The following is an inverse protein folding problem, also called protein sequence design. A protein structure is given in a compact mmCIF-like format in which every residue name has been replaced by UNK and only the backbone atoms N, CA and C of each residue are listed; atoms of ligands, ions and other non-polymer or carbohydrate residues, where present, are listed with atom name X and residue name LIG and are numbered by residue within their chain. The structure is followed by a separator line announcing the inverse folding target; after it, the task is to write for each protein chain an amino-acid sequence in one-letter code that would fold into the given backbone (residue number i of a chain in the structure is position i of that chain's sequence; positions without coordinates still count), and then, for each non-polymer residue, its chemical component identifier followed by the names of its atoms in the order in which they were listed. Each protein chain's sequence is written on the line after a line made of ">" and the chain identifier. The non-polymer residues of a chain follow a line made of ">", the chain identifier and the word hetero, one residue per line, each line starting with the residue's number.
data_IF_047373432141
#
_entry.id   IF_047373432141
#
_cell.length_a   1.000
_cell.length_b   1.000
_cell.length_c   1.000
_cell.angle_alpha   90.00
_cell.angle_beta   90.00
_cell.angle_gamma   90.00
#
_symmetry.space_group_name_H-M   'P 1'
#
loop_
_entity.id
_entity.type
_entity.pdbx_description
1 polymer ?
#
# COMPACT_ATOMS: atom_id res chain seq x y z
N UNK A 1 -36.68 44.16 -14.39
CA UNK A 1 -37.49 45.08 -15.73
C UNK A 1 -38.45 46.22 -15.48
N UNK A 2 -37.98 46.28 -13.91
CA UNK A 2 -38.95 47.57 -13.50
C UNK A 2 -38.29 49.06 -14.17
N UNK A 3 -36.98 48.89 -14.86
CA UNK A 3 -36.12 50.14 -15.28
C UNK A 3 -37.01 50.12 -17.10
N UNK A 4 -37.70 49.28 -16.98
CA UNK A 4 -38.10 49.35 -18.89
C UNK A 4 -38.53 50.81 -19.13
N UNK A 5 -38.61 51.29 -20.12
CA UNK A 5 -39.39 52.33 -20.64
C UNK A 5 -39.70 52.20 -21.90
N UNK A 6 -41.01 53.01 -22.63
CA UNK A 6 -41.35 53.09 -23.25
C UNK A 6 -41.76 54.37 -24.52
N UNK A 7 -41.93 54.65 -25.89
CA UNK A 7 -41.91 55.80 -26.06
C UNK A 7 -42.80 56.98 -26.07
N UNK A 8 -42.84 58.38 -25.76
CA UNK A 8 -43.60 59.11 -25.14
C UNK A 8 -45.34 58.52 -26.26
N UNK A 9 -46.03 58.98 -25.26
CA UNK A 9 -47.29 58.54 -25.75
C UNK A 9 -47.71 56.89 -25.66
N UNK A 10 -46.93 56.13 -24.91
CA UNK A 10 -47.60 54.78 -24.65
C UNK A 10 -47.23 54.28 -23.50
N UNK A 11 -47.72 52.94 -23.59
CA UNK A 11 -47.58 52.60 -21.85
C UNK A 11 -47.76 50.98 -21.90
N UNK A 12 -46.52 50.57 -20.88
CA UNK A 12 -45.89 48.84 -20.80
C UNK A 12 -47.42 48.40 -20.40
N UNK A 13 -47.84 47.14 -20.88
CA UNK A 13 -49.26 46.69 -20.68
C UNK A 13 -49.23 45.46 -20.21
N UNK A 14 -47.53 44.64 -20.57
CA UNK A 14 -47.41 43.43 -19.74
C UNK A 14 -45.56 42.90 -20.32
N UNK A 15 -45.90 42.10 -18.83
CA UNK A 15 -44.07 41.50 -18.78
C UNK A 15 -44.28 40.25 -19.20
N UNK A 16 -43.74 39.51 -20.38
CA UNK A 16 -43.33 37.93 -20.57
C UNK A 16 -42.35 37.25 -19.79
N UNK A 17 -41.98 36.85 -19.38
CA UNK A 17 -40.84 36.21 -18.60
C UNK A 17 -41.06 34.79 -19.36
N UNK A 18 -39.52 34.58 -19.57
CA UNK A 18 -39.04 32.85 -20.06
C UNK A 18 -38.21 32.46 -18.87
N UNK A 19 -38.04 31.64 -18.08
CA UNK A 19 -36.86 31.21 -17.10
C UNK A 19 -35.69 30.39 -17.50
N UNK A 20 -36.01 29.70 -18.92
CA UNK A 20 -34.89 29.17 -19.33
C UNK A 20 -35.05 27.30 -18.80
N UNK A 21 -36.33 27.52 -18.16
CA UNK A 21 -36.69 25.94 -17.83
C UNK A 21 -37.87 25.14 -17.96
N UNK A 22 -38.21 26.08 -19.27
CA UNK A 22 -39.24 25.56 -19.85
C UNK A 22 -41.07 26.25 -18.97
N UNK A 23 -40.31 27.14 -17.81
CA UNK A 23 -41.69 28.07 -17.10
C UNK A 23 -42.12 28.94 -17.40
N UNK A 24 -43.02 29.93 -17.56
CA UNK A 24 -43.48 31.55 -18.02
C UNK A 24 -43.87 31.50 -17.12
N UNK A 25 -44.15 32.93 -17.07
CA UNK A 25 -44.91 34.14 -16.51
C UNK A 25 -45.66 35.42 -17.13
N UNK A 26 -46.47 35.90 -16.80
CA UNK A 26 -47.02 36.63 -17.66
C UNK A 26 -47.04 38.11 -16.60
N UNK A 27 -46.93 39.25 -16.02
CA UNK A 27 -47.24 40.19 -14.96
C UNK A 27 -47.28 41.35 -15.91
N UNK A 28 -48.06 42.05 -15.46
CA UNK A 28 -48.34 43.59 -15.55
C UNK A 28 -46.98 44.43 -14.86
N UNK A 29 -46.71 43.95 -14.10
CA UNK A 29 -45.54 44.21 -13.35
C UNK A 29 -44.44 44.25 -13.19
N UNK A 30 -42.99 44.96 -13.65
CA UNK A 30 -41.55 44.83 -13.90
C UNK A 30 -40.77 44.03 -12.94
N UNK A 31 -42.06 42.89 -12.18
CA UNK A 31 -41.21 42.27 -11.75
C UNK A 31 -41.94 40.75 -11.25
N UNK A 32 -40.95 39.80 -10.91
CA UNK A 32 -41.53 38.30 -10.43
C UNK A 32 -40.57 37.65 -9.49
N UNK A 33 -41.44 36.43 -9.27
CA UNK A 33 -40.20 35.27 -8.53
C UNK A 33 -40.55 33.91 -9.53
N UNK A 34 -39.19 33.14 -8.96
CA UNK A 34 -39.37 31.97 -9.78
C UNK A 34 -38.75 31.03 -8.79
N UNK A 35 -38.79 29.58 -8.69
CA UNK A 35 -38.27 28.62 -8.25
C UNK A 35 -37.40 27.64 -8.95
N UNK A 36 -36.25 27.46 -9.50
CA UNK A 36 -35.71 26.62 -9.98
C UNK A 36 -35.15 24.85 -9.56
N UNK A 37 -35.74 24.14 -10.08
CA UNK A 37 -35.76 22.86 -9.12
C UNK A 37 -34.51 22.14 -9.19
N UNK A 38 -33.85 22.60 -10.27
CA UNK A 38 -32.45 21.80 -10.89
C UNK A 38 -31.50 22.50 -10.53
N UNK A 39 -30.00 22.32 -10.74
CA UNK A 39 -29.22 23.19 -10.81
C UNK A 39 -28.52 23.38 -12.29
N UNK A 40 -28.10 24.51 -12.90
CA UNK A 40 -27.88 24.37 -14.21
C UNK A 40 -27.43 25.93 -14.60
N UNK A 41 -27.05 25.78 -15.58
CA UNK A 41 -27.18 27.40 -16.18
C UNK A 41 -28.35 28.25 -17.22
N UNK A 42 -28.78 28.55 -16.88
CA UNK A 42 -30.08 29.28 -17.06
C UNK A 42 -30.37 30.38 -17.91
N UNK A 43 -30.57 30.61 -19.14
CA UNK A 43 -30.95 31.84 -20.32
C UNK A 43 -32.08 32.06 -19.77
N UNK A 44 -32.65 33.10 -19.00
CA UNK A 44 -33.73 34.13 -18.79
C UNK A 44 -33.98 35.26 -19.83
N UNK A 45 -35.17 35.29 -20.04
CA UNK A 45 -35.69 36.34 -21.14
C UNK A 45 -36.95 37.04 -20.62
N UNK A 46 -37.12 38.56 -20.75
CA UNK A 46 -38.38 38.97 -20.11
C UNK A 46 -38.51 40.37 -21.71
N UNK A 47 -40.06 39.71 -22.00
CA UNK A 47 -40.44 40.74 -23.20
C UNK A 47 -41.41 41.83 -22.71
N UNK A 48 -40.97 42.84 -23.10
CA UNK A 48 -42.12 43.79 -22.89
C UNK A 48 -42.75 44.42 -23.79
N UNK A 49 -44.37 44.46 -23.36
CA UNK A 49 -45.05 44.73 -24.62
C UNK A 49 -45.79 46.26 -24.26
N UNK A 50 -45.71 46.80 -24.64
CA UNK A 50 -47.03 48.13 -24.74
C UNK A 50 -48.12 47.85 -25.42
N UNK A 51 -48.67 49.26 -25.18
CA UNK A 51 -50.52 49.14 -25.87
C UNK A 51 -50.98 49.48 -26.93
N UNK A 52 -49.59 49.33 -28.30
CA UNK A 52 -49.48 49.91 -29.56
C UNK A 52 -48.69 48.05 -29.88
N UNK A 53 -48.52 47.13 -29.27
CA UNK A 53 -48.09 46.18 -29.57
C UNK A 53 -46.67 45.96 -29.73
N UNK A 54 -46.31 47.46 -29.38
CA UNK A 54 -45.00 46.91 -29.73
C UNK A 54 -44.25 46.56 -28.84
N UNK A 55 -42.99 45.65 -29.13
CA UNK A 55 -42.16 44.84 -28.09
C UNK A 55 -40.65 44.82 -28.09
N UNK A 56 -40.07 44.91 -27.06
CA UNK A 56 -38.51 44.53 -26.61
C UNK A 56 -38.31 43.66 -25.92
N UNK A 57 -37.19 42.78 -26.50
CA UNK A 57 -36.81 41.36 -25.05
C UNK A 57 -35.10 41.50 -24.53
N UNK A 58 -35.41 41.48 -23.50
CA UNK A 58 -33.87 41.65 -22.91
C UNK A 58 -33.61 39.87 -22.03
N UNK A 59 -32.04 39.78 -22.20
CA UNK A 59 -31.73 38.06 -22.01
C UNK A 59 -30.98 38.21 -20.71
N UNK A 60 -30.73 37.34 -19.65
CA UNK A 60 -29.88 37.15 -19.05
C UNK A 60 -29.42 36.09 -18.47
N UNK A 61 -28.27 35.90 -18.01
CA UNK A 61 -27.69 34.17 -17.67
C UNK A 61 -27.69 34.40 -16.04
N UNK A 62 -28.72 33.24 -15.49
CA UNK A 62 -28.43 33.04 -14.22
C UNK A 62 -27.79 31.65 -13.82
N UNK A 63 -26.63 31.34 -12.88
CA UNK A 63 -26.75 30.18 -12.30
C UNK A 63 -27.07 29.67 -11.35
N UNK A 64 -27.69 28.88 -11.44
CA UNK A 64 -28.05 28.32 -10.22
C UNK A 64 -27.63 26.75 -9.63
N UNK A 65 -26.58 26.91 -8.66
CA UNK A 65 -25.62 26.19 -8.28
C UNK A 65 -25.80 24.54 -7.55
N UNK A 66 -25.32 23.72 -7.61
CA UNK A 66 -25.22 22.57 -7.64
C UNK A 66 -24.73 22.12 -6.62
N UNK A 67 -24.34 20.37 -5.92
CA UNK A 67 -23.82 20.13 -5.59
C UNK A 67 -22.61 19.45 -6.14
N UNK A 68 -21.52 19.08 -6.23
CA UNK A 68 -20.40 18.31 -7.23
C UNK A 68 -21.08 16.95 -6.98
N UNK A 69 -20.88 16.34 -8.12
CA UNK A 69 -20.99 14.51 -8.10
C UNK A 69 -19.79 13.87 -8.12
N UNK A 70 -19.68 13.22 -6.61
CA UNK A 70 -18.44 12.41 -6.48
C UNK A 70 -18.22 10.85 -7.49
N UNK A 71 -17.07 11.01 -8.52
CA UNK A 71 -16.87 9.89 -8.76
C UNK A 71 -15.51 9.08 -8.28
N UNK A 72 -15.82 8.39 -7.64
CA UNK A 72 -14.78 7.44 -6.73
C UNK A 72 -14.67 6.26 -7.28
N UNK A 73 -12.58 6.30 -7.59
CA UNK A 73 -12.04 5.17 -8.05
C UNK A 73 -11.13 4.49 -7.17
N UNK A 74 -11.67 3.47 -6.64
CA UNK A 74 -10.37 2.58 -5.98
C UNK A 74 -10.22 1.36 -5.79
N UNK A 75 -9.36 0.38 -5.31
CA UNK A 75 -9.35 -1.33 -5.04
C UNK A 75 -10.29 -1.22 -4.11
N UNK A 76 -11.47 -2.39 -3.67
CA UNK A 76 -11.80 -2.62 -2.42
C UNK A 76 -10.59 -3.19 -1.48
N UNK A 77 -9.79 -3.96 -1.57
CA UNK A 77 -9.24 -5.00 -0.92
C UNK A 77 -7.36 -4.97 -1.61
N UNK A 78 -6.76 -4.83 -1.08
CA UNK A 78 -5.20 -4.71 -1.44
C UNK A 78 -4.57 -6.31 -0.26
N UNK A 79 -3.11 -6.26 -0.38
CA UNK A 79 -2.17 -6.61 0.45
C UNK A 79 -1.04 -5.89 1.06
N UNK A 80 -0.98 -5.79 2.02
CA UNK A 80 0.22 -5.09 3.09
C UNK A 80 1.18 -4.54 2.52
N UNK A 81 1.90 -3.55 1.92
CA UNK A 81 2.91 -3.24 1.16
C UNK A 81 2.49 -2.76 -0.74
N UNK A 82 0.96 -3.21 -0.43
CA UNK A 82 0.69 -2.96 -2.49
C UNK A 82 0.70 -1.26 -2.39
N UNK A 83 0.95 -0.26 -3.24
CA UNK A 83 0.25 0.56 -3.29
C UNK A 83 -1.12 1.08 -3.95
N UNK A 84 -2.03 1.83 -3.17
CA UNK A 84 -3.11 2.35 -3.18
C UNK A 84 -3.19 3.35 -4.21
N UNK A 85 -4.54 3.33 -4.98
CA UNK A 85 -4.36 5.04 -6.08
C UNK A 85 -6.02 5.22 -5.27
N UNK A 86 -6.80 6.29 -4.90
CA UNK A 86 -8.00 6.70 -4.94
C UNK A 86 -7.55 8.28 -5.96
N UNK A 87 -8.98 7.73 -6.32
CA UNK A 87 -8.98 8.53 -7.64
C UNK A 87 -10.44 9.29 -7.97
N UNK A 88 -10.86 10.31 -7.58
CA UNK A 88 -12.12 11.09 -7.64
C UNK A 88 -11.95 12.28 -8.88
N UNK A 89 -11.16 11.69 -9.94
CA UNK A 89 -10.80 12.73 -11.35
C UNK A 89 -11.87 12.99 -12.37
N UNK A 90 -12.92 11.69 -11.86
CA UNK A 90 -14.21 11.49 -12.88
C UNK A 90 -15.18 12.71 -12.25
N UNK A 91 -15.24 12.69 -10.76
CA UNK A 91 -16.33 13.82 -10.42
C UNK A 91 -16.60 15.19 -11.63
N UNK A 92 -17.74 15.29 -11.38
CA UNK A 92 -18.52 16.55 -12.00
C UNK A 92 -19.29 17.24 -11.24
N UNK A 93 -18.95 18.84 -11.73
CA UNK A 93 -19.92 19.63 -11.01
C UNK A 93 -21.07 20.13 -12.32
N UNK A 94 -22.81 20.18 -12.21
CA UNK A 94 -23.70 19.99 -13.12
C UNK A 94 -23.76 21.75 -14.02
N UNK A 95 -23.00 22.89 -13.42
CA UNK A 95 -22.84 23.54 -13.66
C UNK A 95 -21.39 24.11 -14.65
N UNK A 96 -20.21 23.09 -14.70
CA UNK A 96 -19.20 22.83 -15.01
C UNK A 96 -18.51 23.71 -14.58
N UNK A 97 -17.98 23.75 -13.65
CA UNK A 97 -16.58 24.34 -12.65
C UNK A 97 -15.29 23.78 -12.08
N UNK A 98 -14.17 24.41 -12.14
CA UNK A 98 -13.20 23.78 -11.64
C UNK A 98 -13.90 22.87 -9.76
N UNK A 99 -12.93 21.90 -10.03
CA UNK A 99 -13.47 21.20 -8.57
C UNK A 99 -12.24 21.49 -7.71
N UNK A 100 -12.17 21.08 -6.20
CA UNK A 100 -11.18 21.20 -5.54
C UNK A 100 -11.39 19.68 -4.58
N UNK A 101 -10.28 18.70 -4.73
CA UNK A 101 -10.48 17.91 -3.73
C UNK A 101 -9.82 17.75 -2.74
N UNK A 102 -10.25 17.23 -1.53
CA UNK A 102 -9.63 16.90 -0.25
C UNK A 102 -9.77 15.66 0.27
N UNK A 103 -8.92 14.92 0.78
CA UNK A 103 -9.05 13.58 1.32
C UNK A 103 -8.84 13.51 2.46
N UNK A 104 -9.64 13.15 3.66
CA UNK A 104 -9.27 12.25 5.23
C UNK A 104 -8.94 10.78 4.75
N UNK A 105 -8.13 10.65 5.34
CA UNK A 105 -7.00 9.24 5.03
C UNK A 105 -7.51 8.48 6.33
N UNK A 106 -8.02 8.92 7.57
CA UNK A 106 -7.88 8.34 8.69
C UNK A 106 -9.29 8.97 9.35
N UNK A 107 -10.68 8.99 9.56
CA UNK A 107 -11.79 9.04 10.40
C UNK A 107 -11.46 8.46 11.61
N UNK A 108 -10.41 7.80 12.65
CA UNK A 108 -10.25 7.72 13.71
C UNK A 108 -9.15 8.85 14.22
N UNK A 109 -8.35 9.33 13.14
CA UNK A 109 -7.16 10.18 14.23
C UNK A 109 -7.81 11.84 13.42
N UNK A 110 -7.83 12.60 14.68
CA UNK A 110 -8.26 14.24 14.47
C UNK A 110 -6.55 14.69 14.44
N UNK A 111 -6.26 15.02 12.47
CA UNK A 111 -4.57 15.38 12.61
C UNK A 111 -5.13 16.73 12.73
N UNK A 112 -5.91 18.14 12.35
CA UNK A 112 -5.88 19.15 12.37
C UNK A 112 -6.22 19.30 14.48
N UNK A 113 -6.58 18.57 14.91
CA UNK A 113 -6.74 18.78 16.43
C UNK A 113 -7.79 20.08 16.96
N UNK A 114 -9.32 19.99 15.57
CA UNK A 114 -10.01 20.66 16.01
C UNK A 114 -11.47 20.01 16.93
N UNK A 115 -11.03 18.63 16.98
CA UNK A 115 -12.09 17.45 17.79
C UNK A 115 -12.79 17.07 17.14
N UNK A 116 -12.77 17.04 15.81
CA UNK A 116 -13.71 16.62 14.66
C UNK A 116 -12.38 15.63 13.63
N UNK A 117 -12.43 14.26 14.00
CA UNK A 117 -11.36 13.59 13.15
C UNK A 117 -12.28 13.42 11.65
N UNK A 118 -13.24 13.46 11.53
CA UNK A 118 -13.80 12.62 10.34
C UNK A 118 -14.21 14.38 9.03
N UNK A 119 -13.25 15.52 9.39
CA UNK A 119 -13.40 16.69 8.37
C UNK A 119 -12.03 17.29 8.41
N UNK A 120 -10.68 16.18 8.83
CA UNK A 120 -9.64 16.42 8.24
C UNK A 120 -8.81 16.75 7.28
N UNK A 121 -8.10 17.24 6.43
CA UNK A 121 -7.40 17.74 5.13
C UNK A 121 -5.96 16.87 5.08
N UNK A 122 -6.20 15.42 4.65
CA UNK A 122 -4.54 14.93 5.18
C UNK A 122 -4.25 15.24 3.63
N UNK A 123 -4.75 15.06 2.70
CA UNK A 123 -4.20 15.40 1.33
C UNK A 123 -5.29 16.08 0.42
N UNK A 124 -5.10 16.84 -0.55
CA UNK A 124 -5.23 17.65 -1.87
C UNK A 124 -5.23 17.05 -3.11
N UNK A 125 -6.05 17.19 -4.02
CA UNK A 125 -5.72 17.33 -5.43
C UNK A 125 -6.68 15.55 -5.95
N UNK A 126 -6.97 15.76 -7.07
CA UNK A 126 -8.17 14.85 -7.67
C UNK A 126 -7.73 13.39 -7.34
N UNK A 127 -6.19 13.33 -7.07
CA UNK A 127 -5.86 11.99 -6.86
C UNK A 127 -4.97 11.22 -5.86
N UNK A 128 -5.04 10.64 -4.93
CA UNK A 128 -4.30 10.31 -4.38
C UNK A 128 -3.69 8.79 -3.70
N UNK A 129 -2.13 9.17 -3.48
CA UNK A 129 -1.64 7.51 -3.46
C UNK A 129 -1.10 7.37 -2.03
N UNK A 130 -1.36 6.34 -1.63
CA UNK A 130 -0.58 5.54 0.00
C UNK A 130 -0.18 4.26 -0.48
N UNK A 131 0.29 3.32 0.31
CA UNK A 131 1.05 2.35 0.66
C UNK A 131 0.68 1.95 1.99
N UNK A 132 -0.43 0.98 2.57
CA UNK A 132 -0.06 0.87 3.65
C UNK A 132 0.73 0.03 4.06
N UNK A 133 1.28 -0.11 5.44
CA UNK A 133 2.23 -0.93 5.63
C UNK A 133 1.76 -2.24 7.07
N UNK A 134 0.49 -1.75 7.13
CA UNK A 134 -0.59 -2.74 7.98
C UNK A 134 -1.69 -3.45 7.27
N UNK A 135 -1.79 -4.50 8.01
CA UNK A 135 -3.66 -5.40 7.53
C UNK A 135 -4.55 -4.69 8.55
N UNK A 136 -5.60 -4.42 7.90
CA UNK A 136 -6.55 -4.24 8.63
C UNK A 136 -7.71 -3.16 7.97
N UNK A 137 -8.84 -3.07 8.37
CA UNK A 137 -9.85 -2.00 7.93
C UNK A 137 -9.23 -0.46 7.50
N UNK A 138 -9.04 0.03 6.63
CA UNK A 138 -8.71 1.76 5.92
C UNK A 138 -10.48 2.77 6.28
N UNK A 139 -10.68 3.54 6.93
CA UNK A 139 -11.92 4.01 6.54
C UNK A 139 -11.35 6.08 6.18
N UNK A 140 -12.13 6.24 5.17
CA UNK A 140 -11.77 7.40 5.28
C UNK A 140 -13.13 8.58 4.04
N UNK A 141 -12.77 9.66 3.95
CA UNK A 141 -13.32 10.80 3.01
C UNK A 141 -12.67 11.14 2.00
N UNK A 142 -13.96 11.52 0.84
CA UNK A 142 -13.23 12.28 -0.41
C UNK A 142 -14.26 13.28 -0.24
N UNK A 143 -14.21 15.02 -0.18
CA UNK A 143 -14.91 15.86 -0.29
C UNK A 143 -14.30 17.03 -1.71
N UNK A 144 -14.69 16.90 -2.33
CA UNK A 144 -15.31 17.45 -3.31
C UNK A 144 -15.79 18.99 -3.23
N UNK A 145 -15.14 19.97 -3.74
CA UNK A 145 -15.88 21.83 -3.70
C UNK A 145 -15.80 22.20 -4.74
N UNK A 146 -17.08 23.07 -5.38
CA UNK A 146 -17.11 23.71 -6.66
C UNK A 146 -16.40 25.21 -6.50
N UNK A 147 -16.30 25.81 -7.42
CA UNK A 147 -15.98 27.26 -7.40
C UNK A 147 -17.12 28.25 -6.59
N UNK A 148 -18.08 27.64 -6.70
CA UNK A 148 -19.03 28.71 -5.37
C UNK A 148 -19.21 28.14 -4.41
N UNK A 149 -18.09 26.96 -3.30
CA UNK A 149 -18.45 26.84 -2.46
C UNK A 149 -19.38 25.94 -1.67
N UNK A 150 -19.77 24.99 -2.81
CA UNK A 150 -21.16 24.06 -2.26
C UNK A 150 -19.91 22.67 -2.79
N UNK A 151 -19.95 21.87 -1.51
CA UNK A 151 -19.11 20.66 -1.44
C UNK A 151 -20.05 19.86 -1.07
N UNK A 152 -19.45 18.18 -1.40
CA UNK A 152 -20.11 16.97 -1.33
C UNK A 152 -19.10 16.20 -0.57
N UNK A 153 -19.33 15.47 0.17
CA UNK A 153 -18.20 14.12 0.45
C UNK A 153 -18.79 12.88 0.61
N UNK A 154 -18.05 12.09 0.04
CA UNK A 154 -18.22 10.66 -0.02
C UNK A 154 -17.72 9.63 0.63
N UNK A 155 -17.85 8.70 1.69
CA UNK A 155 -16.98 8.02 2.67
C UNK A 155 -16.76 6.56 2.02
N UNK A 156 -15.38 6.30 2.38
CA UNK A 156 -14.91 5.47 1.62
C UNK A 156 -14.37 4.25 2.52
N UNK A 157 -13.74 3.00 1.94
CA UNK A 157 -13.23 2.19 2.70
C UNK A 157 -12.31 0.69 2.25
N UNK A 158 -11.96 0.38 2.61
CA UNK A 158 -9.96 -0.53 2.24
C UNK A 158 -10.09 -1.63 2.90
N UNK A 159 -10.00 -2.63 2.43
CA UNK A 159 -9.33 -3.52 3.45
C UNK A 159 -8.12 -4.12 3.16
N UNK A 160 -7.31 -3.99 3.64
CA UNK A 160 -5.87 -4.52 3.36
C UNK A 160 -5.73 -5.82 4.27
N UNK A 161 -5.27 -6.66 3.68
CA UNK A 161 -4.88 -8.28 4.20
C UNK A 161 -4.11 -8.30 4.30
N UNK A 162 -3.45 -9.57 5.31
CA UNK A 162 -2.06 -9.88 5.52
C UNK A 162 -0.96 -10.67 4.28
N UNK A 163 0.58 -10.57 4.41
CA UNK A 163 0.50 -10.99 3.43
C UNK A 163 1.57 -12.30 3.63
N UNK A 164 1.30 -13.06 2.96
CA UNK A 164 1.92 -14.60 3.23
C UNK A 164 2.56 -15.39 2.43
N UNK A 165 3.86 -15.63 3.21
CA UNK A 165 4.72 -15.84 2.51
C UNK A 165 5.43 -17.18 2.65
N UNK A 166 5.64 -18.41 1.58
CA UNK A 166 6.29 -19.47 1.77
C UNK A 166 7.57 -19.49 1.83
N UNK A 167 8.20 -20.15 3.23
CA UNK A 167 9.43 -20.47 3.72
C UNK A 167 9.94 -22.00 2.98
N UNK A 168 10.44 -21.89 2.29
CA UNK A 168 11.16 -23.05 2.00
C UNK A 168 13.12 -23.37 2.26
N UNK A 169 12.97 -24.55 2.81
CA UNK A 169 14.14 -25.11 3.44
C UNK A 169 15.36 -25.76 2.23
N UNK A 170 16.54 -25.02 1.89
CA UNK A 170 16.52 -26.31 0.92
C UNK A 170 18.43 -26.72 1.76
N UNK A 171 18.40 -27.83 1.26
CA UNK A 171 19.53 -28.82 2.07
C UNK A 171 20.56 -28.70 0.56
N UNK A 172 22.02 -28.30 1.34
CA UNK A 172 23.48 -28.08 0.76
C UNK A 172 24.11 -29.05 1.69
N UNK A 173 25.06 -29.82 0.55
CA UNK A 173 26.35 -30.16 1.20
C UNK A 173 27.46 -29.59 1.21
N UNK A 174 27.76 -29.36 2.24
CA UNK A 174 29.29 -28.75 1.99
C UNK A 174 30.88 -29.76 2.51
N UNK A 175 31.26 -29.81 1.25
CA UNK A 175 32.63 -30.88 1.62
C UNK A 175 33.65 -29.75 1.97
N UNK A 176 34.53 -30.09 3.14
CA UNK A 176 35.76 -29.55 3.10
C UNK A 176 36.88 -31.22 3.41
N UNK A 177 37.82 -30.82 2.34
CA UNK A 177 38.80 -32.03 2.09
C UNK A 177 40.38 -31.63 2.55
N UNK A 178 41.24 -32.26 3.63
CA UNK A 178 42.67 -31.10 4.04
C UNK A 178 43.48 -32.45 3.65
N UNK A 179 44.39 -32.84 3.23
CA UNK A 179 45.63 -33.60 2.96
C UNK A 179 47.07 -32.91 3.32
N UNK A 180 47.47 -33.24 4.21
CA UNK A 180 48.49 -32.86 4.84
C UNK A 180 49.56 -33.44 5.86
N UNK A 181 50.59 -33.01 6.23
CA UNK A 181 51.31 -33.25 7.71
C UNK A 181 51.41 -32.58 8.71
N UNK A 182 50.62 -33.18 9.93
CA UNK A 182 51.00 -32.51 11.04
C UNK A 182 51.87 -32.93 11.74
N UNK A 183 52.72 -31.88 12.66
CA UNK A 183 53.88 -32.09 13.59
C UNK A 183 53.13 -32.32 14.71
N UNK A 184 54.15 -33.52 15.69
CA UNK A 184 53.61 -33.50 17.02
C UNK A 184 53.03 -32.22 18.16
N UNK A 185 51.97 -31.92 18.12
CA UNK A 185 51.13 -30.63 18.99
C UNK A 185 50.47 -29.73 17.95
N UNK A 186 50.82 -29.81 16.97
CA UNK A 186 49.85 -29.01 15.62
C UNK A 186 48.63 -29.18 15.26
N UNK A 187 47.69 -28.18 15.04
CA UNK A 187 46.65 -28.11 14.83
C UNK A 187 46.16 -27.46 13.57
N UNK A 188 45.29 -28.23 13.10
CA UNK A 188 44.57 -28.12 11.78
C UNK A 188 43.22 -27.65 12.06
N UNK A 189 42.80 -26.92 11.46
CA UNK A 189 41.09 -26.46 11.63
C UNK A 189 40.53 -26.02 10.53
N UNK A 190 39.87 -26.11 10.11
CA UNK A 190 38.80 -25.64 9.25
C UNK A 190 37.36 -24.93 10.02
N UNK A 191 37.64 -24.28 9.74
CA UNK A 191 35.47 -23.69 10.18
C UNK A 191 34.91 -23.03 8.60
N UNK A 192 33.48 -23.84 8.96
CA UNK A 192 32.57 -23.37 8.33
C UNK A 192 31.63 -22.09 8.98
N UNK A 193 30.77 -21.42 8.06
CA UNK A 193 29.45 -20.61 9.14
C UNK A 193 28.62 -20.31 7.68
N UNK A 194 27.46 -21.01 8.37
CA UNK A 194 26.25 -21.80 7.32
C UNK A 194 26.02 -19.52 6.66
N UNK A 195 25.19 -19.58 5.76
CA UNK A 195 24.87 -17.88 5.71
C UNK A 195 24.01 -17.70 6.68
N UNK A 196 23.60 -16.07 6.92
CA UNK A 196 22.84 -15.59 7.85
C UNK A 196 21.05 -16.65 8.35
N UNK A 197 20.96 -17.08 7.06
CA UNK A 197 19.73 -18.07 7.66
C UNK A 197 20.01 -19.26 7.53
N UNK A 198 20.91 -19.78 7.60
CA UNK A 198 21.69 -21.14 7.34
C UNK A 198 21.27 -22.24 8.91
N UNK A 199 21.35 -22.96 8.63
CA UNK A 199 21.43 -23.95 9.85
C UNK A 199 22.00 -25.28 9.74
N UNK A 200 22.99 -26.01 10.32
CA UNK A 200 23.48 -26.79 10.39
C UNK A 200 22.75 -28.43 10.71
N UNK A 201 22.42 -28.90 9.90
CA UNK A 201 21.36 -30.45 9.46
C UNK A 201 21.93 -31.68 10.59
N UNK A 202 23.45 -31.47 10.13
CA UNK A 202 24.13 -32.64 10.07
C UNK A 202 25.86 -32.70 9.83
N UNK A 203 26.76 -32.84 10.51
CA UNK A 203 28.22 -33.32 10.57
C UNK A 203 28.44 -34.50 10.19
N UNK A 204 28.98 -34.77 8.95
CA UNK A 204 29.84 -36.29 9.01
C UNK A 204 31.25 -35.93 8.81
N UNK A 205 32.17 -36.22 10.02
CA UNK A 205 33.78 -35.98 9.97
C UNK A 205 34.94 -37.15 10.09
N UNK A 206 35.57 -36.97 9.05
CA UNK A 206 36.64 -38.24 8.90
C UNK A 206 37.75 -37.94 8.71
N UNK A 207 38.50 -38.61 9.87
CA UNK A 207 39.93 -38.49 9.79
C UNK A 207 40.54 -40.21 9.35
N UNK A 208 41.52 -40.08 8.61
CA UNK A 208 42.61 -41.11 7.88
C UNK A 208 43.87 -40.54 8.40
N UNK A 209 44.85 -41.63 8.78
CA UNK A 209 46.04 -41.61 8.48
C UNK A 209 46.36 -42.46 7.80
N UNK A 210 47.44 -42.54 6.88
CA UNK A 210 48.04 -43.43 6.11
C UNK A 210 48.71 -43.97 6.97
N UNK A 211 48.83 -45.44 5.97
CA UNK A 211 49.54 -46.94 6.83
C UNK A 211 51.10 -46.31 6.87
N UNK A 212 52.02 -45.94 7.81
CA UNK A 212 53.22 -45.78 8.11
C UNK A 212 54.17 -46.84 7.50
N UNK A 213 55.21 -46.15 6.51
CA UNK A 213 56.25 -47.49 5.98
C UNK A 213 57.38 -47.40 6.72
N UNK A 214 57.69 -46.45 7.83
CA UNK A 214 58.76 -46.52 8.61
C UNK A 214 59.07 -47.76 9.60
N UNK A 215 60.37 -48.08 9.69
CA UNK A 215 60.63 -49.51 10.85
C UNK A 215 59.65 -49.62 11.96
N UNK A 216 59.49 -50.09 12.61
CA UNK A 216 58.64 -50.98 13.74
C UNK A 216 58.97 -50.85 14.86
N UNK A 217 60.20 -49.90 14.98
CA UNK A 217 60.47 -49.36 16.25
C UNK A 217 59.94 -48.16 16.98
N UNK A 218 59.27 -47.08 15.75
CA UNK A 218 59.21 -45.60 16.10
C UNK A 218 57.78 -45.98 16.75
N UNK A 219 57.47 -45.00 18.14
CA UNK A 219 56.30 -44.84 18.19
C UNK A 219 54.89 -44.62 16.66
N UNK A 220 53.73 -45.30 17.15
CA UNK A 220 52.78 -45.20 16.45
C UNK A 220 51.86 -43.83 16.46
N UNK A 221 51.53 -43.20 15.36
CA UNK A 221 50.79 -41.70 15.59
C UNK A 221 49.38 -41.72 15.47
N UNK A 222 48.80 -41.03 17.10
CA UNK A 222 47.81 -40.67 17.02
C UNK A 222 47.69 -39.83 17.00
N UNK A 223 46.16 -39.40 16.50
CA UNK A 223 45.45 -37.61 16.43
C UNK A 223 44.03 -37.90 17.30
N UNK A 224 43.99 -36.87 17.65
CA UNK A 224 41.86 -36.10 17.69
C UNK A 224 41.40 -35.86 16.59
N UNK A 225 40.22 -36.02 16.39
CA UNK A 225 39.59 -35.42 15.67
C UNK A 225 38.26 -34.72 16.59
N UNK A 226 38.52 -33.55 16.70
CA UNK A 226 37.49 -32.42 17.39
C UNK A 226 36.57 -31.89 16.16
N UNK A 227 34.83 -31.89 16.52
CA UNK A 227 34.05 -31.02 15.94
C UNK A 227 33.67 -30.40 16.79
N UNK A 228 33.44 -29.16 16.72
CA UNK A 228 32.76 -28.00 17.90
C UNK A 228 31.61 -27.32 17.06
N UNK A 229 30.16 -27.60 17.59
CA UNK A 229 29.13 -26.85 16.88
C UNK A 229 28.97 -25.51 18.21
N UNK A 230 29.43 -23.88 17.64
CA UNK A 230 29.07 -23.52 18.69
C UNK A 230 27.94 -23.19 19.10
N UNK A 231 26.87 -22.96 18.38
CA UNK A 231 25.32 -22.95 18.38
C UNK A 231 24.78 -23.51 19.17
N UNK A 232 24.95 -24.67 19.30
CA UNK A 232 24.48 -25.56 20.05
C UNK A 232 24.92 -26.53 21.32
N UNK A 233 26.46 -25.57 21.43
CA UNK A 233 27.21 -26.00 22.46
C UNK A 233 27.68 -27.45 22.23
N UNK A 234 27.15 -28.26 21.19
CA UNK A 234 27.92 -28.97 20.92
C UNK A 234 29.50 -29.53 20.38
N UNK A 235 30.51 -30.58 21.52
CA UNK A 235 31.40 -30.79 20.85
C UNK A 235 31.56 -32.08 21.05
N UNK A 236 32.36 -32.96 20.05
CA UNK A 236 32.86 -34.70 20.86
C UNK A 236 34.26 -34.60 19.65
N UNK A 237 35.21 -34.92 20.63
CA UNK A 237 36.36 -35.60 19.83
C UNK A 237 36.63 -36.76 20.17
N UNK A 238 37.65 -37.65 19.36
CA UNK A 238 37.59 -38.57 18.98
C UNK A 238 39.04 -39.27 18.21
N UNK A 239 39.69 -39.92 18.88
CA UNK A 239 41.01 -40.29 18.37
C UNK A 239 41.33 -41.76 17.31
N UNK A 240 42.73 -41.39 16.79
CA UNK A 240 42.69 -42.59 15.75
C UNK A 240 43.00 -43.65 16.66
N UNK A 241 42.79 -45.08 15.80
CA UNK A 241 43.62 -45.73 16.22
C UNK A 241 44.76 -45.80 16.32
N UNK A 242 45.80 -46.91 17.51
CA UNK A 242 47.29 -46.93 17.08
C UNK A 242 47.38 -47.96 16.26
N UNK A 243 47.24 -48.42 15.36
CA UNK A 243 47.22 -49.37 14.10
C UNK A 243 48.00 -49.19 12.66
N UNK A 244 48.21 -47.97 12.73
CA UNK A 244 48.80 -47.22 11.34
C UNK A 244 49.80 -47.73 10.44
N UNK A 245 50.75 -48.69 11.50
CA UNK A 245 51.97 -49.57 11.25
C UNK A 245 51.36 -50.64 10.14
N UNK A 246 50.01 -51.22 10.39
CA UNK A 246 49.07 -52.52 9.44
C UNK A 246 48.26 -52.15 8.70
N UNK A 247 47.80 -50.98 8.70
CA UNK A 247 46.27 -50.25 7.34
C UNK A 247 46.62 -48.87 8.34
N UNK A 248 45.80 -47.97 7.18
CA UNK A 248 45.14 -46.74 7.41
C UNK A 248 44.63 -47.09 9.01
N UNK A 249 44.69 -45.83 9.96
CA UNK A 249 44.26 -45.67 11.18
C UNK A 249 43.14 -44.56 10.94
N UNK A 250 41.80 -44.54 11.49
CA UNK A 250 40.69 -43.99 11.18
C UNK A 250 40.14 -43.66 12.04
N UNK A 251 39.28 -42.25 12.53
CA UNK A 251 38.75 -42.01 13.10
C UNK A 251 37.24 -41.11 12.76
N UNK A 252 36.11 -41.50 12.49
CA UNK A 252 34.75 -40.66 11.82
C UNK A 252 33.76 -40.99 13.22
N UNK A 253 33.60 -39.03 13.10
CA UNK A 253 32.42 -38.95 13.60
C UNK A 253 31.09 -38.42 12.72
N UNK A 254 29.76 -39.12 12.97
CA UNK A 254 28.38 -38.62 12.72
C UNK A 254 27.81 -37.98 13.51
N UNK A 255 27.08 -36.96 13.71
CA UNK A 255 26.12 -36.16 14.48
C UNK A 255 25.01 -35.42 13.13
N UNK A 256 23.91 -36.06 13.45
CA UNK A 256 22.39 -35.78 12.84
C UNK A 256 21.99 -35.38 13.54
N UNK A 257 20.49 -34.77 13.24
CA UNK A 257 19.58 -34.21 13.42
C UNK A 257 19.63 -32.81 14.76
N UNK A 258 21.04 -31.47 14.29
CA UNK A 258 21.65 -30.87 15.01
C UNK A 258 20.58 -29.37 15.14
N UNK A 259 19.62 -29.72 14.10
CA UNK A 259 18.60 -28.48 14.09
C UNK A 259 17.48 -28.92 13.34
N UNK A 260 16.64 -30.18 13.70
CA UNK A 260 15.46 -30.57 13.46
C UNK A 260 14.62 -29.39 12.84
N UNK A 261 14.26 -29.22 11.73
CA UNK A 261 13.04 -28.79 11.08
C UNK A 261 11.98 -29.58 11.11
N UNK A 262 10.56 -29.54 11.56
CA UNK A 262 9.17 -29.73 11.56
C UNK A 262 8.62 -30.20 10.22
N UNK A 263 8.94 -29.29 9.43
CA UNK A 263 8.91 -29.19 7.65
C UNK A 263 9.47 -28.29 7.12
N UNK A 264 9.84 -29.18 5.81
CA UNK A 264 10.89 -28.47 4.75
C UNK A 264 10.16 -27.05 3.95
N UNK A 265 8.76 -27.06 4.67
CA UNK A 265 8.43 -25.97 4.04
C UNK A 265 6.90 -25.25 4.94
N UNK A 266 6.58 -23.90 5.41
CA UNK A 266 6.08 -23.73 6.21
C UNK A 266 5.11 -22.22 5.32
N UNK A 267 4.19 -21.56 6.02
CA UNK A 267 3.64 -20.34 5.55
C UNK A 267 4.01 -19.79 6.80
N UNK A 268 4.53 -18.63 6.72
CA UNK A 268 4.00 -17.60 7.15
C UNK A 268 3.25 -16.09 7.02
N UNK A 269 1.99 -15.78 7.95
CA UNK A 269 1.30 -14.85 7.88
C UNK A 269 2.20 -13.63 8.53
N UNK A 270 2.50 -12.32 8.03
CA UNK A 270 3.04 -11.28 8.34
C UNK A 270 1.48 -10.08 8.31
N UNK A 271 1.43 -9.59 9.50
CA UNK A 271 0.25 -8.50 9.50
C UNK A 271 1.08 -7.44 9.41
N UNK A 272 2.29 -7.14 9.20
CA UNK A 272 2.63 -5.87 8.69
C UNK A 272 4.09 -5.95 8.24
N UNK A 273 4.66 -4.93 7.04
CA UNK A 273 5.88 -5.26 6.41
C UNK A 273 7.12 -4.98 8.01
N UNK A 274 6.97 -5.13 9.01
CA UNK A 274 8.23 -5.07 9.76
C UNK A 274 8.20 -6.27 10.32
N UNK A 275 7.33 -7.08 10.06
CA UNK A 275 7.12 -8.44 10.70
C UNK A 275 8.16 -9.50 9.64
#
# INVERSE_FOLDING_TARGET
>A
ARASTTPESTLITSYEWNFGDGARSETIQGYTSHIFAEAGLYEISVTVINDLGGDDTATTQLIVNGYPEISLSMPKAIRTGDMVVLDASSSTDPEGGELTTVWDLDLEVDSDNDGDPTNDNDAMGATHQFTPYKSGNYTGSVTVTDNSDASATRLWNLTVLPRTYQVIWEEKTFTYDWDGYLAQGEIHTITHQPGENGRIMSINATLTLAMDILPIMLPQDNFSLTVDVREDAWSHTIRTEQTNITRNASASMEHTNLNPISENAYNLTADSLEE
#
